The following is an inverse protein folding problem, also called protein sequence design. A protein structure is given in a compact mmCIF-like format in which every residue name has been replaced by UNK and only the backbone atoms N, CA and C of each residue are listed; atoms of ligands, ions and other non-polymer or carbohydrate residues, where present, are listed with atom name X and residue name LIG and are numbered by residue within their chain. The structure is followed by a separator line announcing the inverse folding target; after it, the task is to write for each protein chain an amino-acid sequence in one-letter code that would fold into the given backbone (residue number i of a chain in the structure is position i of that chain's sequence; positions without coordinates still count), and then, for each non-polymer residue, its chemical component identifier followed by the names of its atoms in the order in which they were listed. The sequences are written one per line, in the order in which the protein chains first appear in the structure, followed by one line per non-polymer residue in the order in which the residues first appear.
data_IF_472992457360
#
_entry.id   IF_472992457360
#
_cell.length_a   1.000
_cell.length_b   1.000
_cell.length_c   1.000
_cell.angle_alpha   90.00
_cell.angle_beta   90.00
_cell.angle_gamma   90.00
#
_symmetry.space_group_name_H-M   'P 1'
#
loop_
_entity.id
_entity.type
_entity.pdbx_description
1 polymer ?
#
# COMPACT_ATOMS: atom_id res chain seq x y z
N UNK A 1 -17.66 -10.66 1.30
CA UNK A 1 -16.62 -10.85 1.78
C UNK A 1 -17.10 -10.49 3.50
N UNK A 2 -17.79 -9.22 4.27
CA UNK A 2 -17.58 -8.74 4.93
C UNK A 2 -18.92 -9.80 5.23
N UNK A 3 -19.74 -9.95 4.60
CA UNK A 3 -21.34 -10.40 5.17
C UNK A 3 -20.64 -11.90 5.70
N UNK A 4 -20.11 -12.06 5.25
CA UNK A 4 -19.26 -13.87 5.71
C UNK A 4 -18.51 -13.95 7.21
N UNK A 5 -18.74 -11.98 7.81
CA UNK A 5 -17.82 -12.01 8.84
C UNK A 5 -16.21 -12.01 8.84
N UNK A 6 -15.77 -12.30 7.57
CA UNK A 6 -14.59 -12.08 7.36
C UNK A 6 -13.64 -10.51 7.38
N UNK A 7 -12.37 -10.36 7.12
CA UNK A 7 -11.57 -9.15 7.05
C UNK A 7 -10.85 -9.46 5.26
N UNK A 8 -10.59 -8.14 4.77
CA UNK A 8 -10.23 -7.53 3.55
C UNK A 8 -8.88 -7.44 4.07
N UNK A 9 -7.99 -7.98 3.28
CA UNK A 9 -6.39 -7.56 3.05
C UNK A 9 -6.11 -7.29 1.81
N UNK A 10 -5.44 -6.31 1.35
CA UNK A 10 -4.58 -5.80 -0.12
C UNK A 10 -3.23 -5.71 0.30
N UNK A 11 -2.86 -6.05 -1.23
CA UNK A 11 -1.16 -5.48 -1.16
C UNK A 11 -1.04 -4.25 -1.74
N UNK A 12 0.14 -3.95 -1.28
CA UNK A 12 0.63 -2.68 -2.11
C UNK A 12 2.29 -2.54 -2.21
N UNK A 13 3.07 -1.90 -2.41
CA UNK A 13 4.44 -1.69 -2.10
C UNK A 13 4.96 0.34 -2.15
N UNK A 14 5.66 0.10 -0.76
CA UNK A 14 6.06 1.73 -0.92
C UNK A 14 6.53 2.62 -1.79
N UNK A 15 7.80 1.16 -2.68
CA UNK A 15 8.45 1.82 -3.85
C UNK A 15 7.77 1.91 -4.99
N UNK A 16 8.36 2.19 -6.20
CA UNK A 16 7.44 2.87 -7.63
C UNK A 16 7.14 1.66 -8.06
N UNK A 17 7.19 0.35 -8.01
CA UNK A 17 6.85 -0.69 -8.51
C UNK A 17 6.65 -1.30 -7.51
N UNK A 18 5.50 -2.63 -7.34
CA UNK A 18 5.28 -3.87 -6.54
C UNK A 18 6.61 -5.17 -6.89
N UNK A 19 7.03 -5.76 -6.01
CA UNK A 19 7.22 -6.44 -6.61
C UNK A 19 7.55 -7.69 -7.44
N UNK A 20 6.05 -7.76 -8.49
CA UNK A 20 6.43 -8.15 -9.55
C UNK A 20 5.65 -7.48 -10.50
N UNK A 21 6.17 -5.98 -10.40
CA UNK A 21 6.33 -4.68 -11.62
C UNK A 21 4.58 -4.38 -11.92
N UNK A 22 3.64 -4.43 -10.78
CA UNK A 22 2.11 -3.87 -10.98
C UNK A 22 2.88 -2.02 -10.29
N UNK A 23 2.19 -1.49 -10.15
CA UNK A 23 2.53 -0.10 -10.07
C UNK A 23 2.60 -0.07 -8.35
N UNK A 24 3.26 0.50 -8.05
CA UNK A 24 3.89 1.27 -6.39
C UNK A 24 2.81 2.56 -5.68
N UNK A 25 2.93 2.66 -4.10
CA UNK A 25 2.29 4.22 -4.10
C UNK A 25 3.67 5.28 -3.53
N UNK A 26 5.12 5.01 -4.05
CA UNK A 26 5.91 5.96 -3.62
C UNK A 26 5.45 7.38 -4.45
N UNK A 27 5.33 8.51 -4.06
CA UNK A 27 4.44 9.69 -3.75
C UNK A 27 3.19 9.33 -4.48
N UNK A 28 2.55 8.67 -4.11
CA UNK A 28 0.97 8.23 -3.99
C UNK A 28 0.32 7.75 -2.83
N UNK A 29 1.09 7.50 -1.76
CA UNK A 29 0.49 6.79 -0.84
C UNK A 29 -1.05 7.77 0.17
N UNK A 30 -1.02 8.70 -0.28
CA UNK A 30 -2.18 9.33 0.22
C UNK A 30 -3.69 8.93 -0.04
N UNK A 31 -3.67 9.43 -1.72
CA UNK A 31 -4.56 8.62 -2.69
C UNK A 31 -4.59 7.16 -2.44
N UNK A 32 -3.25 6.32 -2.27
CA UNK A 32 -3.60 4.86 -2.18
C UNK A 32 -4.43 4.50 -1.00
N UNK A 33 -4.28 5.08 0.22
CA UNK A 33 -4.64 5.15 1.52
C UNK A 33 -6.14 5.61 1.29
N UNK A 34 -6.38 6.41 1.00
CA UNK A 34 -7.91 6.89 0.48
C UNK A 34 -9.05 6.19 0.07
N UNK A 35 -8.03 5.60 -1.18
CA UNK A 35 -8.60 4.45 -2.21
C UNK A 35 -8.87 3.25 -1.06
N UNK A 36 -7.98 2.50 -0.45
CA UNK A 36 -8.10 1.61 -0.05
C UNK A 36 -9.50 1.43 1.09
N UNK A 37 -9.11 2.51 1.94
CA UNK A 37 -9.98 2.47 2.93
C UNK A 37 -11.92 2.88 2.20
N UNK A 38 -11.42 3.55 1.26
CA UNK A 38 -13.13 3.66 0.23
C UNK A 38 -13.85 2.10 -0.34
N UNK A 39 -12.51 1.20 0.01
CA UNK A 39 -13.00 0.10 -0.46
C UNK A 39 -13.27 -1.00 0.56
N UNK A 40 -13.38 -0.50 1.85
CA UNK A 40 -13.48 -1.10 3.23
C UNK A 40 -12.21 -2.27 2.79
N UNK A 41 -10.94 -1.97 3.41
CA UNK A 41 -10.28 -2.93 3.48
C UNK A 41 -9.49 -2.46 4.78
N UNK A 42 -9.39 -3.71 5.29
CA UNK A 42 -9.01 -3.54 6.47
C UNK A 42 -7.81 -4.16 7.06
N UNK A 43 -6.69 -4.02 6.23
CA UNK A 43 -5.27 -5.17 6.27
C UNK A 43 -4.29 -4.39 5.16
N UNK A 44 -3.45 -3.48 4.88
CA UNK A 44 -2.27 -3.34 4.14
C UNK A 44 -1.49 -4.06 4.38
N UNK A 45 -1.10 -5.62 3.24
CA UNK A 45 0.58 -5.76 3.06
C UNK A 45 1.67 -4.65 2.19
N UNK A 46 2.46 -4.17 2.93
CA UNK A 46 2.90 -2.85 2.54
C UNK A 46 4.46 -3.62 2.62
N UNK A 47 5.30 -3.29 1.16
CA UNK A 47 6.01 -4.17 0.44
C UNK A 47 7.18 -3.19 0.54
N UNK A 48 8.75 -3.08 -0.25
CA UNK A 48 9.84 -2.55 0.00
C UNK A 48 10.57 -2.35 -1.27
N UNK A 49 9.58 -3.15 -2.44
CA UNK A 49 10.77 -3.59 -3.83
C UNK A 49 10.53 -2.38 -4.25
N UNK A 50 11.99 -1.98 -5.16
CA UNK A 50 12.17 -0.74 -5.80
C UNK A 50 11.92 0.52 -5.46
N UNK A 51 12.23 0.80 -4.36
CA UNK A 51 12.24 2.13 -2.71
C UNK A 51 13.58 1.94 -3.26
N UNK A 52 14.31 3.64 -2.50
CA UNK A 52 15.20 3.81 -2.55
C UNK A 52 15.00 3.54 -0.43
N UNK A 53 15.71 2.82 0.08
CA UNK A 53 15.49 2.47 1.54
C UNK A 53 16.24 3.55 2.72
N UNK A 54 16.65 4.20 2.00
CA UNK A 54 17.31 5.70 2.81
C UNK A 54 15.71 6.58 3.34
N UNK A 55 14.51 6.12 2.29
CA UNK A 55 13.36 7.10 2.31
C UNK A 55 12.43 6.23 3.47
N UNK A 56 12.71 4.70 3.96
CA UNK A 56 11.85 3.94 4.75
C UNK A 56 11.80 4.52 5.96
N UNK A 57 12.93 5.15 6.76
CA UNK A 57 12.83 5.34 8.26
C UNK A 57 11.92 7.16 8.39
N UNK A 58 11.70 7.64 7.22
CA UNK A 58 11.36 9.09 7.30
C UNK A 58 9.56 8.66 7.37
N UNK A 59 9.43 7.71 6.65
CA UNK A 59 7.78 7.79 7.16
C UNK A 59 6.69 8.84 6.44
N UNK A 60 7.28 9.46 5.59
CA UNK A 60 6.84 11.13 5.65
C UNK A 60 7.25 11.83 3.92
N UNK A 61 6.75 10.79 2.87
CA UNK A 61 6.92 11.96 1.92
C UNK A 61 5.44 12.96 1.33
N UNK A 62 5.18 13.66 1.86
CA UNK A 62 3.73 14.59 1.81
C UNK A 62 4.31 15.88 3.27
#
# INVERSE_FOLDING_TARGET
MHDKGLQLGIYEDYGTETCEGYPGSLNHLQIDAETFASWDVDYLKLDGCNVNTTLMPIGKLW
#
